data_IF_075194392913
#
_entry.id   IF_075194392913
#
_cell.length_a   1.000
_cell.length_b   1.000
_cell.length_c   1.000
_cell.angle_alpha   90.00
_cell.angle_beta   90.00
_cell.angle_gamma   90.00
#
_symmetry.space_group_name_H-M   'P 1'
#
loop_
_entity.id
_entity.type
_entity.pdbx_description
1 polymer ?
#
# COMPACT_ATOMS: atom_id res chain seq x y z
N UNK A 1 -23.21 -9.98 14.64
CA UNK A 1 -22.98 -9.38 15.56
C UNK A 1 -23.24 -7.89 15.11
N UNK A 2 -24.55 -7.23 15.50
CA UNK A 2 -24.94 -6.24 15.21
C UNK A 2 -24.46 -5.21 15.71
N UNK A 3 -24.15 -3.85 15.38
CA UNK A 3 -23.55 -2.49 16.05
C UNK A 3 -24.28 -2.52 17.26
N UNK A 4 -25.43 -2.90 17.40
CA UNK A 4 -25.96 -2.21 18.76
C UNK A 4 -25.52 -3.34 19.99
N UNK A 5 -25.06 -4.73 19.64
CA UNK A 5 -24.44 -5.24 20.44
C UNK A 5 -23.07 -4.97 21.19
N UNK A 6 -22.72 -4.07 19.69
CA UNK A 6 -20.97 -3.84 20.18
C UNK A 6 -20.42 -2.44 20.86
N UNK A 7 -21.68 -1.53 20.08
CA UNK A 7 -21.30 0.07 20.80
C UNK A 7 -21.05 -0.16 21.98
N UNK A 8 -22.30 -0.75 23.26
CA UNK A 8 -21.49 -0.61 24.60
C UNK A 8 -20.06 -1.07 25.04
N UNK A 9 -19.99 -2.21 24.71
CA UNK A 9 -18.27 -2.63 24.42
C UNK A 9 -17.37 -1.57 24.12
N UNK A 10 -17.25 -0.86 23.16
CA UNK A 10 -16.35 0.19 22.38
C UNK A 10 -16.60 1.38 23.14
N UNK A 11 -17.94 2.04 23.77
CA UNK A 11 -18.10 3.33 24.68
C UNK A 11 -17.23 2.44 26.02
N UNK A 12 -16.88 1.47 26.70
CA UNK A 12 -16.75 0.85 28.32
C UNK A 12 -14.98 1.50 27.36
N UNK A 13 -14.15 0.98 26.35
CA UNK A 13 -12.95 0.65 26.17
C UNK A 13 -12.71 2.72 25.58
N UNK A 14 -13.68 3.20 25.16
CA UNK A 14 -13.14 4.80 24.87
C UNK A 14 -13.24 5.52 25.99
N UNK A 15 -14.17 5.33 26.65
CA UNK A 15 -14.19 5.82 28.13
C UNK A 15 -13.04 5.72 29.49
N UNK A 16 -12.04 4.36 29.12
CA UNK A 16 -11.01 3.75 29.59
C UNK A 16 -9.86 4.81 28.75
N UNK A 17 -9.96 4.60 27.95
CA UNK A 17 -8.78 5.18 27.09
C UNK A 17 -8.75 6.34 27.35
N UNK A 18 -9.88 7.65 27.31
CA UNK A 18 -9.80 8.91 27.49
C UNK A 18 -9.88 9.00 28.95
N UNK A 19 -9.89 8.54 30.23
CA UNK A 19 -9.86 8.80 31.32
C UNK A 19 -8.37 8.20 31.67
N UNK A 20 -7.92 7.16 31.06
CA UNK A 20 -6.38 6.54 31.76
C UNK A 20 -4.99 6.79 30.56
N UNK A 21 -6.00 7.35 29.66
CA UNK A 21 -4.26 7.94 28.43
C UNK A 21 -4.38 9.80 28.12
N UNK A 22 -5.66 10.03 28.16
CA UNK A 22 -5.53 11.05 27.78
C UNK A 22 -6.20 12.18 28.95
N UNK A 23 -6.65 11.60 30.10
CA UNK A 23 -6.64 12.09 31.63
C UNK A 23 -7.94 12.97 31.72
N UNK A 24 -8.92 12.82 31.09
CA UNK A 24 -10.03 13.30 31.25
C UNK A 24 -11.01 13.16 32.48
N UNK A 25 -11.66 14.24 32.61
CA UNK A 25 -12.20 13.93 33.65
C UNK A 25 -13.54 12.88 33.27
N UNK A 26 -14.31 12.98 34.53
CA UNK A 26 -16.10 12.18 34.41
C UNK A 26 -16.76 12.42 33.39
N UNK A 27 -16.56 14.05 33.81
CA UNK A 27 -17.69 15.22 33.16
C UNK A 27 -17.63 14.84 31.97
N UNK A 28 -15.84 15.48 31.47
CA UNK A 28 -15.61 15.47 30.32
C UNK A 28 -15.79 14.37 29.13
N UNK A 29 -16.06 12.96 29.86
CA UNK A 29 -16.23 12.03 29.01
C UNK A 29 -17.57 11.84 29.10
N UNK A 30 -18.08 11.95 29.62
CA UNK A 30 -20.14 12.20 29.66
C UNK A 30 -20.07 13.14 28.53
N UNK A 31 -19.72 14.34 28.55
CA UNK A 31 -19.99 15.20 27.26
C UNK A 31 -19.63 14.88 26.16
N UNK A 32 -18.43 14.40 25.92
CA UNK A 32 -18.17 13.58 24.70
C UNK A 32 -18.74 12.82 24.04
N UNK A 33 -19.33 11.76 25.00
CA UNK A 33 -19.85 10.48 24.58
C UNK A 33 -21.27 10.94 24.45
N UNK A 34 -21.79 12.55 25.09
CA UNK A 34 -23.31 12.29 25.25
C UNK A 34 -24.10 11.43 25.90
N UNK A 35 -23.51 11.21 27.09
CA UNK A 35 -23.66 10.55 27.89
C UNK A 35 -23.99 10.55 29.34
N UNK A 36 -24.81 10.17 30.63
CA UNK A 36 -24.38 10.57 31.99
C UNK A 36 -23.04 10.18 32.48
N UNK A 37 -22.95 11.24 33.73
CA UNK A 37 -21.80 10.97 34.43
C UNK A 37 -21.91 9.71 35.09
N UNK A 38 -23.03 9.36 35.70
CA UNK A 38 -22.85 8.02 35.95
C UNK A 38 -22.82 6.54 34.75
N UNK A 39 -23.04 6.60 33.72
CA UNK A 39 -22.99 5.73 32.88
C UNK A 39 -21.50 5.41 32.14
N UNK A 40 -20.65 6.77 32.82
CA UNK A 40 -19.29 7.00 32.32
C UNK A 40 -18.37 6.01 33.78
N UNK A 41 -19.45 5.46 34.79
CA UNK A 41 -18.78 4.99 36.04
C UNK A 41 -19.24 3.90 36.12
N UNK A 42 -19.90 3.42 35.39
CA UNK A 42 -20.63 2.01 35.10
C UNK A 42 -19.60 1.38 34.27
N UNK A 43 -19.57 2.12 33.13
CA UNK A 43 -18.03 1.53 31.92
C UNK A 43 -17.09 1.54 32.84
N UNK A 44 -16.29 2.45 33.65
CA UNK A 44 -15.07 2.88 33.85
C UNK A 44 -14.52 1.40 35.22
N UNK A 45 -16.08 0.83 36.06
CA UNK A 45 -16.27 -0.45 36.89
C UNK A 45 -16.23 -1.68 36.29
N UNK A 46 -16.57 -1.72 34.74
CA UNK A 46 -16.71 -3.13 34.05
C UNK A 46 -18.60 -3.21 34.17
N UNK A 47 -18.95 -2.75 34.95
CA UNK A 47 -20.88 -3.35 35.70
C UNK A 47 -21.51 -2.87 33.95
N UNK A 48 -20.85 -2.20 33.52
CA UNK A 48 -21.93 -2.46 32.21
C UNK A 48 -21.29 -2.26 30.95
N UNK A 49 -20.93 -3.27 30.40
CA UNK A 49 -20.76 -4.28 29.13
C UNK A 49 -19.67 -4.56 28.75
N UNK A 50 -19.22 -5.58 30.45
CA UNK A 50 -17.69 -5.49 30.74
C UNK A 50 -17.15 -6.84 29.50
N UNK A 51 -18.61 -7.83 29.72
CA UNK A 51 -17.75 -8.67 29.30
C UNK A 51 -17.70 -8.72 27.79
N UNK A 52 -18.20 -7.60 27.00
CA UNK A 52 -18.11 -6.78 25.70
C UNK A 52 -16.92 -6.66 25.35
N UNK A 53 -16.92 -5.62 25.92
CA UNK A 53 -15.48 -5.05 26.32
C UNK A 53 -13.92 -5.64 26.16
N UNK A 54 -13.90 -6.53 26.97
CA UNK A 54 -13.35 -7.72 27.27
C UNK A 54 -13.18 -8.70 26.15
N UNK A 55 -14.20 -8.94 25.41
CA UNK A 55 -13.94 -9.84 23.60
C UNK A 55 -13.63 -8.99 22.98
N UNK A 56 -13.63 -7.64 23.04
CA UNK A 56 -13.23 -6.63 22.21
C UNK A 56 -11.48 -5.97 22.16
N UNK A 57 -11.69 -6.45 23.27
CA UNK A 57 -10.02 -6.35 23.83
C UNK A 57 -9.12 -7.65 23.42
N UNK A 58 -9.73 -8.75 23.74
CA UNK A 58 -8.90 -9.97 22.86
C UNK A 58 -9.50 -9.90 21.82
N UNK A 59 -10.45 -9.32 21.15
CA UNK A 59 -10.21 -9.90 19.35
C UNK A 59 -9.33 -8.12 18.90
N UNK A 60 -8.35 -8.05 19.28
CA UNK A 60 -7.26 -6.59 19.01
C UNK A 60 -8.50 -5.48 18.68
N UNK A 61 -9.33 -5.13 18.66
CA UNK A 61 -10.20 -3.43 18.95
C UNK A 61 -9.42 -2.30 19.61
N UNK A 62 -8.19 -2.83 20.65
CA UNK A 62 -7.76 -1.73 20.96
C UNK A 62 -7.09 -0.65 20.47
N UNK A 63 -6.65 -1.17 19.32
CA UNK A 63 -5.41 -0.51 18.30
C UNK A 63 -6.92 0.66 18.13
N UNK A 64 -7.27 0.43 17.45
CA UNK A 64 -8.72 1.19 16.17
C UNK A 64 -9.70 2.04 17.58
N UNK A 65 -9.43 1.54 18.76
CA UNK A 65 -9.80 2.28 19.51
C UNK A 65 -9.40 3.59 19.87
N UNK A 66 -8.07 3.19 19.87
CA UNK A 66 -7.28 4.56 20.59
C UNK A 66 -7.00 5.44 19.44
N UNK A 67 -7.13 4.93 18.46
CA UNK A 67 -6.66 5.97 17.02
C UNK A 67 -8.12 6.57 16.81
N UNK A 68 -8.84 6.10 16.72
CA UNK A 68 -10.16 6.67 17.13
C UNK A 68 -10.38 7.79 18.51
N UNK A 69 -10.04 7.35 19.48
CA UNK A 69 -9.61 8.43 20.85
C UNK A 69 -8.82 9.46 20.16
N UNK A 70 -7.87 9.51 19.76
CA UNK A 70 -6.53 10.45 19.42
C UNK A 70 -7.42 11.19 18.21
N UNK A 71 -7.95 10.76 17.41
CA UNK A 71 -8.47 11.86 16.74
C UNK A 71 -9.55 12.62 17.10
N UNK A 72 -10.79 11.85 18.55
CA UNK A 72 -11.43 12.63 19.07
C UNK A 72 -10.88 13.39 19.80
N UNK A 73 -9.85 13.77 20.45
CA UNK A 73 -8.93 14.56 21.26
C UNK A 73 -8.10 15.54 20.53
N UNK A 74 -8.09 15.24 19.42
CA UNK A 74 -7.55 16.60 18.41
C UNK A 74 -8.25 17.55 17.73
N UNK A 75 -8.91 16.86 17.40
CA UNK A 75 -10.82 17.59 16.73
C UNK A 75 -11.32 18.42 17.82
N UNK A 76 -11.48 17.80 19.12
CA UNK A 76 -12.44 18.23 20.20
C UNK A 76 -13.74 17.89 20.26
N UNK A 77 -14.67 18.03 21.02
CA UNK A 77 -16.13 18.31 20.87
C UNK A 77 -16.55 16.82 20.92
N UNK A 78 -18.10 16.53 20.51
CA UNK A 78 -19.13 15.01 20.99
C UNK A 78 -18.97 14.03 19.38
N UNK A 79 -18.70 12.95 20.42
CA UNK A 79 -18.41 11.84 19.31
C UNK A 79 -20.25 11.85 18.75
N UNK A 80 -20.35 11.79 17.68
CA UNK A 80 -21.41 11.75 16.82
C UNK A 80 -21.90 9.92 17.06
N UNK A 81 -23.33 9.47 17.08
CA UNK A 81 -23.25 8.46 16.63
C UNK A 81 -22.49 8.19 15.07
N UNK A 82 -23.02 8.61 14.19
CA UNK A 82 -22.77 7.99 12.81
C UNK A 82 -21.04 7.69 12.96
N UNK A 83 -20.15 8.16 13.98
CA UNK A 83 -18.96 7.50 14.39
C UNK A 83 -19.04 6.55 15.03
N UNK A 84 -19.44 6.63 15.88
CA UNK A 84 -19.34 5.19 16.53
C UNK A 84 -19.95 4.14 16.01
N UNK A 85 -20.69 4.20 15.23
CA UNK A 85 -21.35 3.14 14.31
C UNK A 85 -19.82 2.91 13.28
N UNK A 86 -19.76 3.67 12.73
CA UNK A 86 -18.13 3.57 11.47
C UNK A 86 -17.21 2.42 11.99
N UNK A 87 -16.79 3.10 13.19
CA UNK A 87 -15.77 2.25 14.44
C UNK A 87 -16.95 1.18 14.94
N UNK A 88 -17.72 0.50 15.18
CA UNK A 88 -18.54 -0.69 15.34
C UNK A 88 -18.45 -1.61 14.32
N UNK A 89 -18.18 -1.12 12.89
CA UNK A 89 -18.76 -1.43 11.55
C UNK A 89 -16.86 -1.91 11.24
N UNK A 90 -15.92 -1.08 11.66
CA UNK A 90 -14.37 -1.43 11.95
C UNK A 90 -14.21 -2.40 12.83
N UNK A 91 -14.58 -2.90 13.88
CA UNK A 91 -14.42 -3.74 15.26
C UNK A 91 -15.38 -5.33 14.93
N UNK A 92 -16.16 -5.27 14.45
CA UNK A 92 -17.55 -6.16 14.20
C UNK A 92 -16.81 -7.41 13.29
N UNK A 93 -15.79 -7.04 12.13
CA UNK A 93 -15.17 -7.94 11.69
C UNK A 93 -13.88 -8.69 12.00
N UNK A 94 -13.38 -7.73 13.42
CA UNK A 94 -12.51 -8.87 14.29
C UNK A 94 -13.32 -9.46 15.20
N UNK A 95 -14.46 -9.73 15.59
CA UNK A 95 -15.07 -10.58 16.38
C UNK A 95 -16.01 -11.57 15.57
N UNK A 96 -16.54 -10.81 14.47
CA UNK A 96 -17.46 -12.52 13.52
C UNK A 96 -16.36 -13.33 12.97
N UNK A 97 -15.36 -12.84 12.85
CA UNK A 97 -14.43 -14.31 12.10
C UNK A 97 -14.34 -16.07 13.05
N UNK A 98 -15.45 -16.18 13.23
CA UNK A 98 -15.65 -17.61 13.51
C UNK A 98 -17.04 -18.30 13.40
N UNK A 99 -18.08 -18.01 12.41
CA UNK A 99 -19.31 -19.24 12.09
C UNK A 99 -19.51 -19.47 11.02
N UNK A 100 -18.73 -19.38 9.94
CA UNK A 100 -18.72 -20.76 8.91
C UNK A 100 -17.73 -20.98 8.17
N UNK A 101 -17.34 -22.32 8.20
CA UNK A 101 -16.42 -22.62 7.34
C UNK A 101 -14.84 -23.16 8.05
N UNK A 102 -13.88 -24.33 7.95
CA UNK A 102 -12.31 -24.57 7.94
C UNK A 102 -11.83 -23.77 8.47
N UNK A 103 -11.24 -24.25 9.89
CA UNK A 103 -10.25 -24.37 10.74
C UNK A 103 -8.80 -24.13 9.69
N UNK A 104 -8.85 -24.42 8.85
CA UNK A 104 -7.13 -24.44 8.38
C UNK A 104 -6.74 -23.53 7.54
N UNK A 105 -8.02 -23.18 6.32
CA UNK A 105 -8.13 -21.86 5.40
C UNK A 105 -7.73 -20.26 6.17
N UNK A 106 -8.79 -20.38 7.43
CA UNK A 106 -8.62 -19.00 8.05
C UNK A 106 -6.98 -18.42 8.62
N UNK A 107 -6.02 -19.13 8.50
CA UNK A 107 -4.93 -18.71 9.84
C UNK A 107 -3.92 -18.23 7.96
N UNK A 108 -4.19 -19.26 6.79
CA UNK A 108 -3.42 -18.80 5.44
C UNK A 108 -4.46 -17.86 4.68
N UNK A 109 -5.77 -16.92 5.15
CA UNK A 109 -6.40 -16.05 4.67
C UNK A 109 -5.75 -14.89 5.72
N UNK A 110 -5.80 -15.10 6.90
CA UNK A 110 -5.45 -13.21 8.06
C UNK A 110 -3.90 -13.18 7.51
N UNK A 111 -3.26 -14.37 7.39
CA UNK A 111 -1.87 -14.42 7.05
C UNK A 111 -1.76 -13.82 5.92
N UNK A 112 -2.38 -13.65 4.95
CA UNK A 112 -2.39 -13.15 2.94
C UNK A 112 -2.98 -12.11 3.51
N UNK A 113 -3.89 -11.41 4.22
CA UNK A 113 -4.60 -10.17 4.60
C UNK A 113 -3.43 -9.46 5.18
N UNK A 114 -2.94 -9.94 6.10
CA UNK A 114 -1.86 -8.77 6.78
C UNK A 114 -0.77 -8.65 6.17
N UNK A 115 -0.29 -9.42 5.13
CA UNK A 115 0.78 -9.44 4.11
C UNK A 115 0.76 -8.56 3.00
N UNK A 116 -0.38 -8.86 2.64
CA UNK A 116 -1.01 -7.87 1.54
C UNK A 116 -1.42 -6.13 2.10
N UNK A 117 -1.94 -6.40 3.33
CA UNK A 117 -1.74 -4.56 3.68
C UNK A 117 -0.40 -4.35 4.16
N UNK A 118 0.90 -4.96 4.44
CA UNK A 118 1.49 -4.81 4.99
C UNK A 118 2.61 -4.34 3.52
N UNK A 119 2.20 -4.90 2.47
CA UNK A 119 2.85 -4.78 1.39
C UNK A 119 2.24 -3.14 0.38
N UNK A 120 1.07 -3.30 0.74
CA UNK A 120 0.41 -2.00 0.28
C UNK A 120 1.06 -1.10 0.81
N UNK A 121 1.26 -0.97 2.33
CA UNK A 121 2.23 -0.30 3.13
C UNK A 121 3.50 0.36 2.38
N UNK A 122 4.08 -0.60 2.21
CA UNK A 122 5.99 -0.08 1.53
C UNK A 122 5.68 0.17 0.18
N UNK A 123 4.48 -0.40 -0.91
CA UNK A 123 4.19 0.35 -1.86
C UNK A 123 3.72 1.45 -2.08
N UNK A 124 3.27 2.53 -0.87
CA UNK A 124 2.99 3.67 -0.52
C UNK A 124 3.74 4.15 -0.74
N UNK A 125 5.06 4.16 0.68
CA UNK A 125 5.61 4.62 0.92
C UNK A 125 7.15 4.71 -0.03
N UNK A 126 7.05 4.02 -1.02
CA UNK A 126 7.48 3.76 -2.22
C UNK A 126 7.62 4.99 -2.98
N UNK A 127 5.90 4.87 -3.74
CA UNK A 127 5.41 5.51 -4.46
C UNK A 127 5.68 6.71 -4.31
N UNK A 128 5.51 7.42 -2.97
CA UNK A 128 5.36 8.55 -2.62
C UNK A 128 7.05 9.16 -2.42
N UNK A 129 8.31 8.17 -1.97
CA UNK A 129 9.55 8.92 -2.85
C UNK A 129 9.89 9.00 -3.96
N UNK A 130 9.57 8.08 -4.82
CA UNK A 130 9.78 8.18 -6.26
C UNK A 130 9.15 9.54 -6.92
N UNK A 131 8.07 9.47 -6.78
CA UNK A 131 7.13 11.08 -6.92
C UNK A 131 8.00 12.67 -6.41
N UNK A 132 8.11 12.24 -4.77
CA UNK A 132 9.26 13.41 -4.61
C UNK A 132 10.68 13.64 -4.89
N UNK A 133 11.16 12.30 -5.41
CA UNK A 133 12.38 12.24 -6.11
C UNK A 133 11.91 13.02 -7.78
N UNK A 134 11.52 12.67 -8.36
CA UNK A 134 11.27 12.93 -9.89
C UNK A 134 10.76 14.22 -9.72
N UNK A 135 10.07 15.04 -8.69
CA UNK A 135 9.88 16.11 -8.66
C UNK A 135 10.79 17.12 -8.45
N UNK A 136 11.80 17.06 -7.57
CA UNK A 136 12.94 17.25 -7.25
C UNK A 136 13.92 17.28 -8.44
N UNK A 137 14.11 16.14 -9.04
CA UNK A 137 15.10 16.28 -10.34
C UNK A 137 14.48 17.29 -11.61
N UNK A 138 13.01 17.15 -11.57
CA UNK A 138 12.45 17.81 -12.64
C UNK A 138 12.59 19.67 -12.52
N UNK A 139 12.96 19.41 -11.19
CA UNK A 139 13.32 20.81 -10.17
C UNK A 139 14.61 21.21 -10.97
N UNK A 140 15.61 20.72 -10.81
CA UNK A 140 16.87 20.91 -10.87
C UNK A 140 17.14 20.92 -12.51
N UNK A 141 16.36 19.48 -13.35
CA UNK A 141 16.86 19.86 -14.59
C UNK A 141 16.18 21.48 -15.25
N UNK A 142 15.53 21.82 -14.58
CA UNK A 142 14.81 23.20 -15.06
C UNK A 142 15.62 24.36 -15.26
N UNK A 143 16.60 24.24 -14.16
CA UNK A 143 17.40 25.13 -13.73
C UNK A 143 19.17 25.13 -14.28
N UNK A 144 19.19 23.99 -15.50
CA UNK A 144 20.45 23.42 -15.93
C UNK A 144 20.49 24.02 -17.16
N UNK A 145 21.67 24.78 -17.05
CA UNK A 145 22.04 25.60 -18.68
C UNK A 145 22.55 24.41 -19.60
N UNK A 146 23.28 23.43 -19.39
CA UNK A 146 24.47 22.50 -19.81
C UNK A 146 23.14 21.67 -20.50
N UNK A 147 22.52 21.30 -21.89
CA UNK A 147 21.74 20.63 -22.35
C UNK A 147 21.87 18.92 -22.02
N UNK A 148 23.16 18.17 -22.35
CA UNK A 148 23.27 17.54 -21.71
C UNK A 148 23.38 16.91 -20.28
N UNK A 149 23.71 17.79 -19.57
CA UNK A 149 23.58 17.37 -18.14
C UNK A 149 21.85 17.88 -17.99
N UNK A 150 21.08 18.20 -18.17
CA UNK A 150 20.19 18.59 -17.95
C UNK A 150 19.02 17.43 -18.69
N UNK A 151 19.20 16.70 -19.62
CA UNK A 151 19.07 15.27 -20.37
C UNK A 151 18.93 14.41 -19.33
N UNK A 152 20.47 13.80 -19.25
CA UNK A 152 21.09 13.06 -17.61
C UNK A 152 19.66 12.91 -16.31
N UNK A 153 19.62 14.35 -16.03
CA UNK A 153 18.62 14.39 -14.37
C UNK A 153 17.36 14.32 -14.86
N UNK A 154 16.74 15.03 -16.56
CA UNK A 154 15.66 14.76 -16.96
C UNK A 154 14.98 13.04 -17.04
N UNK A 155 16.36 12.34 -17.44
CA UNK A 155 16.04 10.76 -17.46
C UNK A 155 15.94 10.16 -16.60
N UNK A 156 16.42 10.29 -15.24
CA UNK A 156 16.85 9.68 -14.17
C UNK A 156 15.43 10.25 -13.20
N UNK A 157 14.66 11.68 -13.50
CA UNK A 157 13.24 12.04 -13.21
C UNK A 157 12.40 11.00 -13.72
N UNK A 158 12.48 10.95 -15.42
CA UNK A 158 11.69 10.10 -15.57
C UNK A 158 11.53 8.52 -15.38
N UNK A 159 12.74 8.23 -14.84
CA UNK A 159 12.67 6.45 -14.73
C UNK A 159 12.32 6.40 -12.86
N UNK A 160 11.36 7.95 -12.18
CA UNK A 160 11.25 7.84 -10.93
C UNK A 160 9.76 7.62 -11.22
N UNK A 161 9.19 8.65 -12.42
CA UNK A 161 7.81 8.43 -12.72
C UNK A 161 7.55 7.28 -13.09
N UNK A 162 8.15 6.09 -14.08
CA UNK A 162 7.65 4.97 -14.43
C UNK A 162 8.12 4.24 -13.22
N UNK A 163 8.50 4.26 -12.07
CA UNK A 163 9.03 3.46 -11.04
C UNK A 163 7.88 3.84 -10.20
N UNK A 164 6.63 5.31 -10.37
CA UNK A 164 5.38 5.04 -9.54
C UNK A 164 4.58 4.59 -10.17
N UNK A 165 4.69 4.73 -11.39
CA UNK A 165 3.54 3.86 -12.14
C UNK A 165 3.32 2.86 -12.24
N UNK A 166 4.22 1.88 -11.65
CA UNK A 166 4.87 0.42 -11.51
C UNK A 166 4.25 0.03 -10.26
N UNK A 167 4.79 0.98 -9.26
CA UNK A 167 4.22 0.85 -7.76
C UNK A 167 2.25 0.90 -7.67
N UNK A 168 1.83 2.29 -8.81
CA UNK A 168 0.18 1.98 -8.74
C UNK A 168 -0.30 1.14 -9.19
N UNK A 169 0.09 0.21 -10.34
CA UNK A 169 -0.25 -0.97 -10.95
C UNK A 169 -0.22 -1.96 -10.01
N UNK A 170 1.32 -1.91 -9.49
CA UNK A 170 0.98 -3.15 -8.00
C UNK A 170 0.16 -3.39 -7.13
N UNK A 171 0.13 -2.19 -6.75
CA UNK A 171 -0.74 -1.65 -5.35
C UNK A 171 -2.63 -1.97 -5.81
N UNK A 172 -2.69 -1.53 -7.12
CA UNK A 172 -4.15 -1.99 -7.73
C UNK A 172 -4.39 -3.77 -7.84
N UNK A 173 -3.53 -4.16 -8.24
CA UNK A 173 -3.45 -5.92 -8.48
C UNK A 173 -3.57 -6.38 -6.96
N UNK A 174 -2.87 -5.79 -6.17
CA UNK A 174 -3.26 -6.07 -4.28
C UNK A 174 -4.34 -5.76 -3.91
N UNK A 175 -4.80 -4.53 -4.34
CA UNK A 175 -6.29 -4.32 -3.69
C UNK A 175 -7.30 -5.29 -4.44
N UNK A 176 -7.04 -5.63 -6.23
CA UNK A 176 -8.28 -6.39 -6.53
C UNK A 176 -7.96 -7.99 -5.95
N UNK A 177 -7.35 -8.29 -4.83
CA UNK A 177 -6.93 -9.68 -4.52
C UNK A 177 -6.10 -10.55 -5.80
N UNK A 178 -5.23 -9.78 -6.33
CA UNK A 178 -4.44 -10.32 -7.10
C UNK A 178 -5.04 -10.41 -8.82
N UNK A 179 -6.51 -10.32 -9.21
CA UNK A 179 -7.53 -10.56 -9.82
C UNK A 179 -6.60 -9.85 -10.99
N UNK A 180 -5.64 -10.30 -12.04
CA UNK A 180 -5.40 -9.87 -13.52
C UNK A 180 -5.60 -10.87 -14.67
N UNK A 181 -6.32 -10.61 -15.32
CA UNK A 181 -6.05 -10.61 -16.75
C UNK A 181 -5.14 -10.82 -17.76
N UNK A 182 -4.51 -11.62 -18.28
CA UNK A 182 -2.93 -11.91 -18.71
C UNK A 182 -3.20 -11.61 -20.70
N UNK A 183 -3.36 -10.57 -21.27
CA UNK A 183 -3.58 -10.61 -22.82
C UNK A 183 -1.90 -11.22 -23.18
N UNK A 184 -1.29 -11.83 -23.52
CA UNK A 184 0.10 -12.26 -24.20
C UNK A 184 -0.01 -11.60 -25.76
N UNK A 185 0.84 -11.10 -26.39
CA UNK A 185 0.96 -10.81 -27.63
C UNK A 185 1.58 -12.59 -27.62
N UNK A 186 1.23 -12.77 -29.89
CA UNK A 186 1.92 -14.02 -30.38
C UNK A 186 3.60 -14.33 -29.92
N UNK A 187 3.97 -15.64 -29.41
CA UNK A 187 4.88 -16.27 -29.21
C UNK A 187 5.87 -15.54 -30.50
N UNK A 188 5.79 -15.94 -31.79
CA UNK A 188 6.07 -15.34 -32.75
C UNK A 188 6.57 -14.29 -33.22
N UNK A 189 6.00 -13.28 -32.21
CA UNK A 189 6.07 -11.62 -32.52
C UNK A 189 6.86 -11.42 -31.11
N UNK A 190 7.07 -12.08 -30.12
CA UNK A 190 7.63 -11.69 -29.14
C UNK A 190 9.23 -12.33 -29.28
N UNK A 191 9.05 -13.36 -30.43
CA UNK A 191 10.47 -14.17 -30.55
C UNK A 191 11.31 -12.92 -31.64
N UNK A 192 10.36 -12.56 -32.54
CA UNK A 192 10.85 -11.49 -33.40
C UNK A 192 11.42 -10.21 -32.51
N UNK A 193 10.67 -9.56 -31.78
CA UNK A 193 11.50 -8.55 -30.90
C UNK A 193 11.97 -8.94 -30.17
N UNK A 194 12.42 -10.11 -29.65
CA UNK A 194 13.91 -10.95 -29.11
C UNK A 194 15.05 -10.48 -30.10
N UNK A 195 14.74 -11.12 -30.82
CA UNK A 195 15.87 -11.07 -32.59
C UNK A 195 16.08 -9.94 -32.59
N UNK A 196 15.18 -8.77 -33.15
CA UNK A 196 15.65 -8.12 -33.28
C UNK A 196 16.27 -6.49 -31.67
N UNK A 197 16.19 -7.09 -30.92
CA UNK A 197 16.42 -6.28 -29.38
C UNK A 197 17.90 -6.61 -29.73
N UNK A 198 18.21 -8.45 -29.76
CA UNK A 198 19.82 -8.93 -29.97
C UNK A 198 20.36 -8.53 -31.15
N UNK A 199 19.84 -8.10 -32.08
CA UNK A 199 20.82 -8.00 -33.19
C UNK A 199 21.11 -6.41 -32.92
N UNK A 200 20.51 -5.19 -32.33
CA UNK A 200 20.59 -4.26 -31.97
C UNK A 200 21.65 -3.47 -31.25
N UNK A 201 22.47 -4.83 -30.63
CA UNK A 201 23.36 -5.01 -29.09
C UNK A 201 24.11 -3.71 -29.30
N UNK A 202 24.59 -3.01 -28.60
CA UNK A 202 25.90 -2.07 -28.23
C UNK A 202 26.48 -1.76 -29.55
N UNK A 203 26.50 -2.44 -30.67
CA UNK A 203 27.23 -2.63 -31.89
C UNK A 203 27.56 -1.08 -32.22
N UNK A 204 28.72 -0.14 -32.08
CA UNK A 204 28.91 1.50 -32.38
C UNK A 204 28.70 2.01 -31.19
N UNK A 205 28.19 1.60 -30.05
CA UNK A 205 28.21 2.20 -28.87
C UNK A 205 29.08 2.88 -28.50
N UNK A 206 30.12 1.87 -28.36
CA UNK A 206 31.52 1.93 -27.93
C UNK A 206 32.19 2.69 -28.76
N UNK A 207 31.96 2.35 -30.06
CA UNK A 207 32.95 3.66 -30.82
C UNK A 207 32.45 5.24 -30.29
N UNK A 208 31.13 5.17 -30.72
CA UNK A 208 30.64 6.27 -30.56
C UNK A 208 31.32 6.88 -29.03
N UNK A 209 31.20 6.51 -27.90
CA UNK A 209 31.88 6.61 -27.10
C UNK A 209 33.35 7.31 -26.99
N UNK A 210 34.00 6.45 -27.73
CA UNK A 210 35.85 6.76 -28.39
C UNK A 210 35.74 8.37 -28.89
N UNK A 211 34.69 8.51 -29.89
CA UNK A 211 34.28 9.34 -30.71
C UNK A 211 33.87 11.00 -29.87
N UNK A 212 32.89 10.79 -28.64
CA UNK A 212 33.15 12.02 -27.87
C UNK A 212 33.45 12.83 -27.23
N UNK A 213 33.57 14.56 -27.50
CA UNK A 213 34.82 15.02 -27.05
C UNK A 213 34.72 15.19 -25.48
N UNK A 214 33.41 14.77 -24.15
CA UNK A 214 33.15 14.96 -23.39
C UNK A 214 32.57 13.93 -22.50
N UNK A 215 33.12 13.70 -21.20
CA UNK A 215 32.69 12.33 -20.06
C UNK A 215 30.78 12.90 -20.29
N UNK A 216 30.25 13.66 -20.20
CA UNK A 216 28.93 13.65 -19.97
C UNK A 216 28.08 13.33 -21.30
N UNK A 217 28.54 13.35 -22.28
CA UNK A 217 28.18 12.59 -23.17
C UNK A 217 28.11 11.34 -23.43
N UNK A 218 29.31 10.56 -23.10
CA UNK A 218 29.74 9.67 -22.31
C UNK A 218 28.60 9.11 -21.64
N UNK A 219 28.30 9.06 -20.47
CA UNK A 219 27.58 9.16 -19.94
C UNK A 219 25.87 8.69 -20.11
N UNK A 220 25.67 9.56 -21.25
CA UNK A 220 24.10 9.76 -21.97
C UNK A 220 24.56 8.65 -22.66
N UNK A 221 25.03 8.23 -23.53
CA UNK A 221 25.29 6.51 -24.05
C UNK A 221 25.18 5.75 -22.97
N UNK A 222 25.65 5.84 -22.00
CA UNK A 222 25.83 4.49 -21.26
C UNK A 222 24.72 4.42 -20.54
N UNK A 223 23.73 5.54 -20.72
CA UNK A 223 22.20 5.07 -20.29
C UNK A 223 21.55 4.50 -21.16
N UNK A 224 21.82 4.27 -22.71
CA UNK A 224 21.37 3.53 -23.62
C UNK A 224 21.74 2.74 -23.87
N UNK A 225 22.91 2.02 -23.16
CA UNK A 225 23.40 1.08 -23.19
C UNK A 225 23.04 0.01 -22.23
N UNK A 226 22.56 0.50 -20.90
CA UNK A 226 22.14 -0.09 -20.35
C UNK A 226 20.43 -0.06 -20.09
N UNK A 227 20.13 0.52 -20.87
CA UNK A 227 18.55 0.32 -21.49
C UNK A 227 18.30 -0.84 -22.18
N UNK A 228 19.17 -1.09 -23.14
CA UNK A 228 19.30 -2.32 -24.31
C UNK A 228 19.42 -3.55 -23.59
N UNK A 229 20.87 -3.26 -22.61
CA UNK A 229 19.98 -4.32 -21.75
C UNK A 229 19.45 -5.38 -20.91
N UNK A 230 18.71 -3.99 -20.22
CA UNK A 230 17.33 -3.89 -19.74
C UNK A 230 16.19 -4.60 -20.15
N UNK A 231 15.77 -4.20 -22.08
CA UNK A 231 14.46 -4.12 -22.94
C UNK A 231 15.57 -6.37 -23.00
N UNK A 232 16.26 -6.46 -23.43
CA UNK A 232 16.51 -7.64 -23.83
C UNK A 232 16.35 -8.90 -22.59
N UNK A 233 16.54 -8.23 -21.62
CA UNK A 233 16.13 -9.23 -20.18
C UNK A 233 14.68 -9.02 -19.89
N UNK A 234 14.09 -8.27 -19.91
CA UNK A 234 12.55 -8.18 -19.85
C UNK A 234 11.84 -8.83 -21.52
N UNK A 235 11.86 -8.98 -22.46
CA UNK A 235 11.79 -9.95 -23.73
C UNK A 235 11.98 -11.14 -23.52
N UNK A 236 13.39 -11.72 -22.79
CA UNK A 236 13.92 -12.91 -22.52
C UNK A 236 12.73 -13.62 -21.67
N UNK A 237 12.46 -13.02 -20.24
CA UNK A 237 11.49 -13.45 -19.38
C UNK A 237 10.09 -12.94 -19.85
N UNK A 238 9.69 -12.56 -20.69
CA UNK A 238 8.56 -12.58 -21.46
C UNK A 238 8.06 -13.69 -22.27
N UNK A 239 8.86 -14.03 -23.06
CA UNK A 239 8.96 -15.36 -24.27
C UNK A 239 8.86 -16.60 -23.48
N UNK A 240 9.50 -16.02 -22.29
CA UNK A 240 9.83 -18.23 -21.36
C UNK A 240 8.73 -18.01 -20.46
N UNK A 241 7.97 -17.00 -20.46
CA UNK A 241 6.72 -16.95 -19.78
C UNK A 241 5.55 -17.10 -20.83
N UNK A 242 5.48 -16.86 -22.25
CA UNK A 242 4.43 -17.29 -22.88
C UNK A 242 4.65 -18.79 -23.33
N UNK A 243 6.00 -19.42 -23.30
CA UNK A 243 6.08 -20.51 -23.68
C UNK A 243 5.72 -21.69 -22.98
N UNK A 244 5.59 -21.24 -21.32
CA UNK A 244 5.04 -21.73 -20.43
C UNK A 244 3.93 -21.67 -20.44
N UNK A 245 3.23 -20.34 -20.56
CA UNK A 245 1.60 -20.32 -20.16
C UNK A 245 0.97 -21.49 -21.41
N UNK A 246 1.64 -21.20 -22.75
CA UNK A 246 1.03 -22.34 -24.09
C UNK A 246 1.08 -23.64 -23.75
N UNK A 247 2.27 -24.06 -23.00
CA UNK A 247 2.25 -25.80 -22.61
C UNK A 247 1.69 -25.86 -22.07
N UNK A 248 1.12 -25.55 -20.68
CA UNK A 248 -0.49 -25.52 -19.65
C UNK A 248 -1.74 -25.50 -20.23
N UNK A 249 -1.56 -25.12 -21.06
CA UNK A 249 -3.26 -24.72 -22.11
C UNK A 249 -3.32 -26.03 -23.35
N UNK A 250 -2.00 -26.67 -23.65
CA UNK A 250 -2.19 -27.88 -24.41
C UNK A 250 -2.52 -28.95 -23.85
N UNK A 251 -2.11 -28.86 -22.35
CA UNK A 251 -2.36 -30.49 -21.29
C UNK A 251 -3.68 -29.97 -20.72
N UNK A 252 -4.39 -29.24 -20.96
CA UNK A 252 -5.76 -29.35 -20.20
C UNK A 252 -6.79 -28.90 -21.70
#
# INVERSE_FOLDING_TARGET
MKPEEVIPGLRALIVKDLVERHGFSRKEVAEILGITPPAVTLYLQGKRAGDVAKLLRRKGALKLVREFTDHVVERGGKISMPALYDLAFSVIPLIEHKVTMGREEESLIDLRRNEAQRLLQLLRERFEIEQKSAEKFMRIASRLRNQALRMLIRMIARDCVKHADVMMLLMSVVESGGEMRIDLPDIELLDKLLSEEKSFHVHGLNEIKKMLPHKILTLLVDCIADDEKKHERILKNLVNYARISEQRESVS
#
